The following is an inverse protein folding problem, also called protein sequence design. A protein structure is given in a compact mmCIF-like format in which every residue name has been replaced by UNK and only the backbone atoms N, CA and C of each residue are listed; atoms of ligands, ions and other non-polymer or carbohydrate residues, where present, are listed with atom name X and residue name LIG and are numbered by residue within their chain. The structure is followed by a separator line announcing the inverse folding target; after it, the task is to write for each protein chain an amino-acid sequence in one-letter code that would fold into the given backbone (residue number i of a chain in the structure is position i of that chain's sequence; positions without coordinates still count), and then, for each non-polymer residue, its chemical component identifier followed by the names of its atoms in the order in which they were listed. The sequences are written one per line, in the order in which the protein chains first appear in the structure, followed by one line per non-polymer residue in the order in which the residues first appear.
data_IF_242379302505
#
_entry.id   IF_242379302505
#
_cell.length_a   1.000
_cell.length_b   1.000
_cell.length_c   1.000
_cell.angle_alpha   90.00
_cell.angle_beta   90.00
_cell.angle_gamma   90.00
#
_symmetry.space_group_name_H-M   'P 1'
#
loop_
_entity.id
_entity.type
_entity.pdbx_description
1 polymer ?
#
# COMPACT_ATOMS: atom_id res chain seq x y z
N UNK A 1 57.83 -67.18 7.67
CA UNK A 1 57.03 -67.94 6.61
C UNK A 1 56.95 -67.14 5.25
N UNK A 2 57.28 -67.46 4.16
CA UNK A 2 57.58 -66.72 3.07
C UNK A 2 55.91 -66.59 2.44
N UNK A 3 55.92 -65.42 1.96
CA UNK A 3 54.48 -65.72 1.44
C UNK A 3 54.77 -65.78 -0.16
N UNK A 4 53.93 -66.57 -0.89
CA UNK A 4 53.91 -66.96 -2.03
C UNK A 4 53.30 -65.98 -2.58
N UNK A 5 54.14 -65.09 -3.53
CA UNK A 5 53.45 -64.30 -4.52
C UNK A 5 52.83 -64.75 -5.91
N UNK A 6 53.13 -66.13 -5.68
CA UNK A 6 52.45 -66.96 -7.30
C UNK A 6 51.00 -66.94 -7.72
N UNK A 7 50.39 -66.51 -5.91
CA UNK A 7 49.24 -66.57 -5.65
C UNK A 7 48.43 -65.32 -6.40
N UNK A 8 49.37 -64.21 -6.59
CA UNK A 8 48.59 -63.21 -6.94
C UNK A 8 48.95 -63.33 -8.66
N UNK A 9 49.83 -63.53 -9.24
CA UNK A 9 49.90 -64.23 -10.61
C UNK A 9 48.57 -64.83 -11.39
N UNK A 10 47.52 -65.48 -10.11
CA UNK A 10 47.00 -66.47 -10.81
C UNK A 10 45.23 -65.46 -11.11
N UNK A 11 44.76 -65.89 -12.59
CA UNK A 11 44.01 -65.57 -13.43
C UNK A 11 42.91 -64.79 -12.43
N UNK A 12 42.37 -65.82 -12.00
CA UNK A 12 41.12 -66.21 -11.21
C UNK A 12 41.65 -65.10 -9.43
N UNK A 13 42.41 -65.40 -8.92
CA UNK A 13 42.68 -64.34 -7.78
C UNK A 13 42.90 -62.89 -8.10
N UNK A 14 43.30 -62.85 -9.63
CA UNK A 14 43.51 -61.07 -10.15
C UNK A 14 42.14 -60.85 -10.46
N UNK A 15 41.68 -61.67 -11.01
CA UNK A 15 39.87 -61.20 -11.36
C UNK A 15 39.20 -61.36 -10.49
N UNK A 16 39.11 -62.21 -9.20
CA UNK A 16 38.37 -61.22 -7.73
C UNK A 16 38.61 -60.23 -6.92
N UNK A 17 40.50 -59.71 -7.12
CA UNK A 17 40.68 -58.99 -6.51
C UNK A 17 40.69 -57.79 -7.11
N UNK A 18 40.47 -57.79 -8.25
CA UNK A 18 40.70 -56.52 -9.39
C UNK A 18 39.22 -56.09 -9.26
N UNK A 19 37.81 -57.47 -9.12
CA UNK A 19 36.68 -57.36 -9.40
C UNK A 19 36.38 -56.67 -7.89
N UNK A 20 36.91 -56.68 -6.42
CA UNK A 20 36.33 -56.55 -5.58
C UNK A 20 36.75 -54.78 -5.06
N UNK A 21 38.24 -54.16 -5.65
CA UNK A 21 38.88 -53.10 -5.76
C UNK A 21 38.43 -52.23 -6.55
N UNK A 22 37.39 -52.59 -7.63
CA UNK A 22 37.30 -52.00 -8.69
C UNK A 22 35.21 -51.73 -8.22
N UNK A 23 34.41 -52.64 -7.53
CA UNK A 23 33.25 -52.22 -7.12
C UNK A 23 33.31 -51.82 -5.88
N UNK A 24 34.32 -51.73 -4.81
CA UNK A 24 34.67 -50.24 -3.91
C UNK A 24 34.52 -49.23 -3.90
N UNK A 25 36.07 -49.04 -5.22
CA UNK A 25 35.77 -47.61 -6.01
C UNK A 25 34.34 -47.30 -6.24
N UNK A 26 33.85 -48.06 -6.93
CA UNK A 26 32.64 -47.82 -7.36
C UNK A 26 31.71 -47.50 -6.47
N UNK A 27 31.49 -48.02 -5.56
CA UNK A 27 30.50 -47.73 -4.65
C UNK A 27 30.97 -46.37 -3.75
N UNK A 28 32.39 -46.11 -3.29
CA UNK A 28 33.06 -44.99 -3.36
C UNK A 28 32.56 -43.84 -4.09
N UNK A 29 32.77 -43.82 -5.19
CA UNK A 29 32.39 -42.66 -6.05
C UNK A 29 30.75 -42.51 -6.08
N UNK A 30 29.88 -43.32 -6.40
CA UNK A 30 28.74 -43.33 -6.57
C UNK A 30 28.52 -42.34 -4.83
N UNK A 31 28.90 -43.11 -3.81
CA UNK A 31 28.62 -42.44 -2.50
C UNK A 31 28.80 -40.73 -2.50
N UNK A 32 29.44 -40.40 -3.15
CA UNK A 32 30.29 -39.01 -3.17
C UNK A 32 29.50 -38.52 -4.51
N UNK A 33 28.92 -38.96 -5.62
CA UNK A 33 28.23 -38.41 -6.67
C UNK A 33 26.79 -38.33 -5.91
N UNK A 34 26.52 -38.96 -5.01
CA UNK A 34 25.08 -39.11 -4.09
C UNK A 34 24.98 -37.96 -3.19
N UNK A 35 26.27 -37.86 -2.22
CA UNK A 35 25.81 -36.51 -1.41
C UNK A 35 25.84 -34.89 -2.05
N UNK A 36 26.63 -35.47 -3.82
CA UNK A 36 27.15 -33.99 -3.80
C UNK A 36 25.54 -33.54 -4.72
N UNK A 37 25.03 -34.69 -5.52
CA UNK A 37 23.55 -34.12 -5.96
C UNK A 37 22.85 -34.14 -4.50
N UNK A 38 22.91 -34.59 -3.88
CA UNK A 38 21.68 -34.17 -2.39
C UNK A 38 22.23 -32.66 -1.77
N UNK A 39 23.26 -32.33 -2.14
CA UNK A 39 24.14 -30.89 -1.90
C UNK A 39 23.30 -30.12 -2.79
N UNK A 40 23.79 -30.73 -3.92
CA UNK A 40 22.90 -29.35 -5.47
C UNK A 40 21.22 -29.31 -5.03
N UNK A 41 20.39 -30.42 -5.28
CA UNK A 41 19.03 -30.53 -4.70
C UNK A 41 18.92 -29.70 -3.53
N UNK A 42 19.19 -29.70 -2.68
CA UNK A 42 19.34 -28.75 -1.06
C UNK A 42 19.12 -27.09 -1.66
N UNK A 43 20.67 -27.22 -1.64
CA UNK A 43 20.74 -25.60 -2.53
C UNK A 43 19.69 -25.27 -3.55
N UNK A 44 19.57 -25.89 -4.28
CA UNK A 44 18.34 -25.69 -5.14
C UNK A 44 16.44 -25.46 -4.82
N UNK A 45 16.69 -26.46 -3.75
CA UNK A 45 15.31 -26.29 -3.05
C UNK A 45 15.34 -25.22 -2.05
N UNK A 46 16.88 -24.39 -1.44
CA UNK A 46 16.90 -23.04 -0.49
C UNK A 46 16.65 -21.77 -1.62
N UNK A 47 17.06 -22.27 -2.79
CA UNK A 47 17.11 -20.92 -4.19
C UNK A 47 15.50 -20.91 -4.48
N UNK A 48 14.49 -22.13 -4.88
CA UNK A 48 12.98 -21.86 -4.56
C UNK A 48 12.35 -21.60 -4.04
N UNK A 49 12.74 -21.95 -2.67
CA UNK A 49 11.87 -21.24 -1.59
C UNK A 49 12.35 -20.19 -1.28
N UNK A 50 13.21 -19.23 -1.56
CA UNK A 50 14.03 -18.07 -1.49
C UNK A 50 13.40 -17.22 -2.42
N UNK A 51 12.82 -17.52 -3.90
CA UNK A 51 12.87 -17.04 -4.87
C UNK A 51 10.92 -16.09 -4.81
N UNK A 52 10.59 -17.90 -4.25
CA UNK A 52 8.92 -18.03 -3.82
C UNK A 52 8.92 -16.78 -2.82
N UNK A 53 9.41 -17.11 -1.68
CA UNK A 53 9.14 -16.35 -0.79
C UNK A 53 9.24 -14.12 -1.08
N UNK A 54 10.28 -14.18 -2.01
CA UNK A 54 10.52 -12.74 -2.28
C UNK A 54 9.58 -12.41 -3.30
N UNK A 55 9.08 -12.93 -4.61
CA UNK A 55 8.15 -13.22 -5.71
C UNK A 55 6.61 -12.55 -4.62
N UNK A 56 6.38 -13.63 -3.33
CA UNK A 56 4.94 -13.27 -2.93
C UNK A 56 5.36 -11.90 -2.01
N UNK A 57 6.69 -11.46 -1.64
CA UNK A 57 6.67 -10.44 -0.69
C UNK A 57 6.71 -9.08 -1.73
N UNK A 58 6.90 -9.24 -2.67
CA UNK A 58 6.86 -8.43 -3.96
C UNK A 58 5.62 -8.03 -4.28
N UNK A 59 4.62 -9.20 -4.51
CA UNK A 59 3.14 -8.93 -5.20
C UNK A 59 2.40 -8.56 -3.45
N UNK A 60 2.87 -8.31 -2.19
CA UNK A 60 2.02 -8.40 -1.48
C UNK A 60 2.16 -6.68 -1.33
N UNK A 61 4.05 -6.14 -1.63
CA UNK A 61 3.80 -4.98 -1.19
C UNK A 61 3.28 -4.12 -2.40
N UNK A 62 3.15 -4.49 -3.72
CA UNK A 62 2.27 -3.90 -4.81
C UNK A 62 0.83 -3.46 -4.63
N UNK A 63 0.25 -5.23 -4.10
CA UNK A 63 -1.18 -4.60 -3.12
C UNK A 63 -1.39 -3.93 -2.10
N UNK A 64 -0.20 -3.35 -1.27
CA UNK A 64 0.09 -2.72 -0.15
C UNK A 64 -0.02 -1.16 -1.13
N UNK A 65 0.85 -0.45 -1.96
CA UNK A 65 1.01 0.13 -2.82
C UNK A 65 -0.42 0.57 -3.74
N UNK A 66 -1.40 -0.17 -4.16
CA UNK A 66 -2.08 -0.09 -4.95
C UNK A 66 -3.41 0.28 -3.65
N UNK A 67 -3.67 -0.42 -2.67
CA UNK A 67 -4.63 0.07 -1.65
C UNK A 67 -4.08 1.34 -1.55
N UNK A 68 -3.20 1.94 -0.98
CA UNK A 68 -2.71 3.81 -0.92
C UNK A 68 -3.14 4.11 -1.89
N UNK A 69 -3.06 4.46 -3.06
CA UNK A 69 -3.30 4.69 -4.08
C UNK A 69 -5.10 4.69 -4.02
N UNK A 70 -5.43 3.85 -3.67
CA UNK A 70 -6.85 3.44 -4.18
C UNK A 70 -7.57 4.31 -2.59
N UNK A 71 -6.91 4.14 -1.54
CA UNK A 71 -7.96 4.98 -0.19
C UNK A 71 -7.56 6.68 -0.20
N UNK A 72 -6.17 7.49 -0.81
CA UNK A 72 -6.14 8.16 -1.38
C UNK A 72 -7.14 8.66 -2.24
N UNK A 73 -7.17 8.28 -3.04
CA UNK A 73 -8.31 8.89 -4.56
C UNK A 73 -9.50 8.63 -3.78
N UNK A 74 -9.93 8.16 -2.83
CA UNK A 74 -11.09 7.73 -2.20
C UNK A 74 -11.50 9.17 -1.16
N UNK A 75 -10.37 9.46 -0.22
CA UNK A 75 -10.67 10.75 0.17
C UNK A 75 -10.28 11.86 -0.24
N UNK A 76 -9.77 12.12 -1.61
CA UNK A 76 -10.52 12.91 -2.62
C UNK A 76 -11.69 13.43 -2.75
N UNK A 77 -12.13 11.79 -3.19
CA UNK A 77 -13.07 11.82 -3.64
C UNK A 77 -14.56 12.49 -2.68
N UNK A 78 -14.27 12.10 -1.60
CA UNK A 78 -14.98 12.59 -0.74
C UNK A 78 -15.12 13.84 0.29
N UNK A 79 -13.77 14.50 -0.22
CA UNK A 79 -13.81 16.01 0.20
C UNK A 79 -14.52 16.87 -1.02
N UNK A 80 -14.07 16.08 -2.03
CA UNK A 80 -15.01 16.72 -3.52
C UNK A 80 -16.40 16.55 -3.12
N UNK A 81 -16.98 15.78 -2.66
CA UNK A 81 -18.82 15.41 -2.18
C UNK A 81 -19.19 16.24 -1.52
N UNK A 82 -18.24 16.43 -0.04
CA UNK A 82 -18.57 17.33 1.25
C UNK A 82 -18.37 18.48 0.47
N UNK A 83 -17.19 19.06 -0.18
CA UNK A 83 -17.78 20.55 -1.06
C UNK A 83 -18.69 21.09 -1.86
N UNK A 84 -19.23 19.56 -2.46
CA UNK A 84 -20.40 19.89 -3.20
C UNK A 84 -21.81 20.08 -2.40
N UNK A 85 -21.96 19.29 -1.65
CA UNK A 85 -22.86 19.16 -0.70
C UNK A 85 -22.96 20.38 0.19
N UNK A 86 -22.31 20.73 0.74
CA UNK A 86 -21.85 22.67 1.09
C UNK A 86 -22.54 23.27 0.36
N UNK A 87 -22.21 23.48 -1.21
CA UNK A 87 -22.47 24.01 -1.76
C UNK A 87 -24.37 24.14 -1.91
N UNK A 88 -24.26 22.59 -2.26
CA UNK A 88 -25.84 22.89 -2.11
C UNK A 88 -26.74 22.73 -1.08
N UNK A 89 -26.27 22.62 0.19
CA UNK A 89 -26.92 23.22 1.26
C UNK A 89 -26.77 24.96 1.34
N UNK A 90 -25.73 25.46 1.44
CA UNK A 90 -26.04 26.75 1.03
C UNK A 90 -26.65 27.49 0.21
N UNK A 91 -27.10 27.00 -1.25
CA UNK A 91 -28.14 27.41 -1.80
C UNK A 91 -29.77 26.95 -1.49
N UNK A 92 -29.64 26.30 -0.31
CA UNK A 92 -31.14 26.17 0.27
C UNK A 92 -30.93 26.58 0.98
N UNK A 93 -30.68 26.81 1.84
CA UNK A 93 -30.41 27.74 3.18
C UNK A 93 -30.44 29.25 2.19
N UNK A 94 -29.96 29.73 1.40
CA UNK A 94 -30.34 31.21 0.52
C UNK A 94 -31.82 31.26 0.43
N UNK A 95 -32.18 30.63 -0.32
CA UNK A 95 -33.72 30.37 -0.72
C UNK A 95 -34.63 30.52 -0.11
N UNK A 96 -34.71 29.55 1.22
CA UNK A 96 -35.36 30.04 2.30
C UNK A 96 -34.79 31.35 3.05
N UNK A 97 -34.14 31.71 3.37
CA UNK A 97 -34.13 32.78 4.10
C UNK A 97 -34.77 34.04 2.97
N UNK A 98 -34.69 33.56 1.72
CA UNK A 98 -35.25 34.88 0.65
C UNK A 98 -36.67 34.78 0.25
N UNK A 99 -37.06 33.36 0.44
CA UNK A 99 -38.46 33.06 0.89
C UNK A 99 -38.85 33.93 2.38
N UNK A 100 -38.42 33.56 2.72
CA UNK A 100 -39.09 33.78 4.28
C UNK A 100 -39.27 35.76 4.51
N UNK A 101 -37.94 36.23 3.55
CA UNK A 101 -38.41 37.61 3.84
C UNK A 101 -38.94 38.31 2.53
N UNK A 102 -39.98 37.50 1.66
CA UNK A 102 -40.87 38.35 1.05
C UNK A 102 -41.84 38.71 1.63
N UNK A 103 -43.06 39.55 0.57
CA UNK A 103 -43.91 40.12 1.16
C UNK A 103 -45.17 38.80 1.60
N UNK A 104 -45.11 37.67 0.85
CA UNK A 104 -46.19 36.19 0.92
C UNK A 104 -45.25 35.43 1.30
N UNK A 105 -44.74 34.65 1.72
CA UNK A 105 -44.16 34.14 1.90
C UNK A 105 -44.49 32.62 1.65
N UNK A 106 -44.33 31.62 0.84
CA UNK A 106 -44.64 30.38 0.78
C UNK A 106 -43.63 29.49 1.43
N UNK A 107 -45.33 28.99 2.44
CA UNK A 107 -44.96 28.02 3.91
C UNK A 107 -44.15 26.71 3.13
N UNK A 108 -44.65 26.10 1.72
CA UNK A 108 -44.78 24.99 1.28
C UNK A 108 -43.27 25.00 0.48
N UNK A 109 -43.00 26.19 -0.26
CA UNK A 109 -41.43 26.17 -0.66
C UNK A 109 -40.41 26.46 1.13
N UNK A 110 -40.60 26.89 1.98
CA UNK A 110 -39.84 27.34 2.95
C UNK A 110 -39.84 25.64 3.15
N UNK A 111 -40.95 24.67 3.76
CA UNK A 111 -40.60 23.19 4.10
C UNK A 111 -39.69 22.07 2.90
N UNK A 112 -39.82 22.40 2.25
CA UNK A 112 -39.19 22.25 0.72
C UNK A 112 -37.99 22.08 0.74
N UNK A 113 -37.51 23.72 1.04
CA UNK A 113 -35.96 23.84 1.40
C UNK A 113 -35.43 23.25 2.55
N UNK A 114 -35.87 23.48 3.71
CA UNK A 114 -35.52 23.44 4.61
C UNK A 114 -35.60 21.72 5.01
N UNK A 115 -36.46 20.58 4.08
CA UNK A 115 -35.96 19.11 3.75
C UNK A 115 -35.42 18.71 3.23
N UNK A 116 -34.71 19.26 2.36
CA UNK A 116 -33.68 19.01 1.70
C UNK A 116 -32.36 19.46 2.07
N UNK A 117 -32.54 20.93 2.91
CA UNK A 117 -30.81 20.76 3.82
C UNK A 117 -31.25 20.14 4.70
N UNK A 118 -31.94 19.53 5.39
CA UNK A 118 -31.90 18.54 6.27
C UNK A 118 -31.27 17.16 5.36
N UNK A 119 -31.86 16.61 4.76
CA UNK A 119 -31.19 15.63 3.74
C UNK A 119 -29.45 15.47 3.22
N UNK A 120 -28.79 16.98 3.49
CA UNK A 120 -27.50 17.36 2.67
C UNK A 120 -26.92 17.46 4.05
N UNK A 121 -27.19 17.59 5.27
CA UNK A 121 -26.81 17.74 6.35
C UNK A 121 -26.52 16.14 6.88
N UNK A 122 -27.38 15.16 6.80
CA UNK A 122 -27.38 13.91 6.75
C UNK A 122 -25.95 13.31 6.00
N UNK A 123 -26.03 13.35 4.91
CA UNK A 123 -25.02 12.88 4.03
C UNK A 123 -23.92 13.53 4.21
N UNK A 124 -23.38 14.83 4.59
CA UNK A 124 -22.59 15.46 5.19
C UNK A 124 -21.95 14.41 6.35
N UNK A 125 -22.79 14.37 7.21
CA UNK A 125 -22.39 13.75 8.98
C UNK A 125 -22.60 11.96 8.10
N UNK A 126 -22.84 11.55 7.41
CA UNK A 126 -21.63 10.15 6.86
C UNK A 126 -20.78 10.24 6.06
N UNK A 127 -20.55 11.66 5.17
CA UNK A 127 -18.78 11.90 4.98
C UNK A 127 -18.15 11.86 6.08
N UNK A 128 -18.35 12.41 7.35
CA UNK A 128 -18.00 12.56 8.44
C UNK A 128 -17.24 11.58 8.71
N UNK A 129 -18.07 10.70 9.03
CA UNK A 129 -18.27 8.89 8.94
C UNK A 129 -17.21 7.91 8.42
N UNK A 130 -16.93 8.34 6.99
CA UNK A 130 -16.47 7.99 5.71
C UNK A 130 -14.68 8.10 6.26
N UNK A 131 -15.10 9.31 6.51
CA UNK A 131 -13.26 9.99 7.03
C UNK A 131 -12.99 9.08 8.15
N UNK A 132 -13.25 8.74 9.45
CA UNK A 132 -12.82 8.36 10.24
C UNK A 132 -12.34 6.78 9.90
N UNK A 133 -13.24 6.33 9.38
CA UNK A 133 -13.00 5.39 8.94
C UNK A 133 -11.25 5.20 8.19
N UNK A 134 -11.93 5.78 7.06
CA UNK A 134 -10.24 5.92 6.10
C UNK A 134 -9.21 6.32 6.88
N UNK A 135 -9.33 6.89 7.82
CA UNK A 135 -8.11 7.39 8.73
C UNK A 135 -7.53 5.99 9.50
N UNK A 136 -8.42 4.98 10.12
CA UNK A 136 -7.87 3.83 10.37
C UNK A 136 -7.39 2.89 9.18
N UNK A 137 -8.03 2.73 7.90
CA UNK A 137 -7.34 1.72 6.99
C UNK A 137 -6.10 2.48 6.51
N UNK A 138 -5.67 3.89 6.59
CA UNK A 138 -4.35 4.02 6.48
C UNK A 138 -3.23 4.03 7.53
N UNK A 139 -4.10 4.10 8.88
CA UNK A 139 -2.71 3.38 9.69
C UNK A 139 -2.52 2.03 9.29
N UNK A 140 -3.63 1.17 9.24
CA UNK A 140 -3.47 -0.58 8.95
C UNK A 140 -2.17 -0.60 7.85
N UNK A 141 -2.45 0.68 6.72
CA UNK A 141 -1.37 -0.18 5.70
C UNK A 141 -0.15 0.54 6.11
N UNK A 142 0.39 2.32 6.62
CA UNK A 142 1.44 1.94 7.32
C UNK A 142 1.95 1.07 7.69
N UNK A 143 1.12 0.41 9.22
CA UNK A 143 1.59 -0.16 9.87
C UNK A 143 2.27 -1.42 8.81
N UNK A 144 1.75 -2.16 8.45
CA UNK A 144 2.10 -3.43 7.49
C UNK A 144 3.00 -2.85 6.75
N UNK A 145 3.00 -1.70 5.68
CA UNK A 145 4.35 -0.83 5.05
C UNK A 145 5.47 -1.02 5.72
N UNK A 146 5.57 -0.59 7.59
CA UNK A 146 6.88 -0.64 7.92
C UNK A 146 7.28 -1.78 8.24
N UNK A 147 6.38 -2.53 8.12
CA UNK A 147 6.51 -4.24 8.92
C UNK A 147 7.42 -4.93 7.49
N UNK A 148 7.24 -4.33 6.57
CA UNK A 148 7.71 -5.24 5.49
C UNK A 148 9.13 -4.10 4.57
N UNK A 149 9.35 -3.11 5.53
CA UNK A 149 10.35 -2.24 5.85
C UNK A 149 10.59 -1.47 6.81
N UNK A 150 11.64 -2.83 7.23
CA UNK A 150 12.46 -2.50 8.64
C UNK A 150 13.32 -1.48 8.70
N UNK A 151 13.46 -0.15 9.78
CA UNK A 151 14.27 0.81 9.68
C UNK A 151 16.06 0.47 10.10
N UNK A 152 15.68 -0.90 10.67
CA UNK A 152 17.05 -1.43 11.17
C UNK A 152 17.13 -2.68 10.95
N UNK A 153 18.80 -3.18 10.63
CA UNK A 153 19.13 -4.13 9.94
C UNK A 153 19.25 -5.32 11.00
N UNK A 154 19.51 -6.53 11.01
CA UNK A 154 19.42 -7.46 11.87
C UNK A 154 20.66 -7.04 12.65
N UNK A 155 21.71 -6.15 12.66
CA UNK A 155 22.68 -5.56 12.88
C UNK A 155 22.98 -4.22 13.69
N UNK A 156 21.50 -3.78 13.79
CA UNK A 156 20.90 -2.22 14.51
C UNK A 156 21.95 -1.62 13.47
N UNK A 157 21.89 -1.44 12.49
CA UNK A 157 22.64 -0.60 11.34
C UNK A 157 21.05 0.09 10.77
N UNK A 158 20.98 1.38 10.54
CA UNK A 158 19.87 2.18 9.62
C UNK A 158 19.86 1.66 8.17
N UNK A 159 18.76 1.05 8.04
CA UNK A 159 18.47 0.99 6.59
C UNK A 159 17.81 2.15 6.32
N UNK A 160 19.00 3.04 5.65
CA UNK A 160 18.70 4.21 5.13
C UNK A 160 17.67 4.22 3.49
N UNK A 161 17.64 3.26 2.87
CA UNK A 161 17.06 3.21 1.40
C UNK A 161 15.23 2.38 1.97
N UNK A 162 15.03 2.42 3.32
CA UNK A 162 13.64 1.99 4.04
C UNK A 162 13.48 3.24 4.43
N UNK A 163 14.11 3.57 5.24
CA UNK A 163 13.65 4.68 6.04
C UNK A 163 13.37 5.94 4.98
N UNK A 164 13.67 5.95 3.62
CA UNK A 164 13.43 7.18 2.47
C UNK A 164 11.98 6.29 2.23
N UNK A 165 11.83 5.26 2.36
CA UNK A 165 10.35 4.74 1.49
C UNK A 165 9.44 4.77 2.33
N UNK A 166 9.69 4.59 3.47
CA UNK A 166 8.66 4.77 4.87
C UNK A 166 8.38 6.39 5.00
N UNK A 167 9.37 7.21 5.26
CA UNK A 167 9.01 8.73 4.81
C UNK A 167 7.96 9.24 4.08
N UNK A 168 8.69 8.74 2.70
CA UNK A 168 7.85 9.15 1.89
C UNK A 168 6.36 8.50 1.61
N UNK A 169 6.33 7.61 1.98
CA UNK A 169 4.53 6.29 2.28
C UNK A 169 3.90 7.77 3.51
N UNK A 170 4.75 8.03 4.52
CA UNK A 170 3.96 8.48 5.43
C UNK A 170 3.94 10.28 5.20
N UNK A 171 4.13 10.64 4.42
CA UNK A 171 4.12 12.14 3.36
C UNK A 171 3.09 11.82 2.81
N UNK A 172 2.62 10.84 1.75
CA UNK A 172 1.55 10.83 1.56
C UNK A 172 0.06 11.19 2.21
N UNK A 173 -0.08 9.92 3.58
CA UNK A 173 -0.76 9.78 4.55
C UNK A 173 -1.00 11.51 5.18
N UNK A 174 -0.24 12.15 5.55
CA UNK A 174 0.04 13.00 6.14
C UNK A 174 -0.77 14.46 4.84
N UNK A 175 -0.52 14.60 4.07
CA UNK A 175 -0.50 15.41 3.27
C UNK A 175 -2.16 15.40 2.86
N UNK A 176 -3.06 14.43 2.48
CA UNK A 176 -4.09 14.02 2.36
C UNK A 176 -4.88 14.50 3.95
N UNK A 177 -4.40 14.00 4.82
CA UNK A 177 -5.13 14.28 5.94
C UNK A 177 -5.07 15.37 6.35
N UNK A 178 -4.16 16.35 6.03
CA UNK A 178 -4.20 17.24 6.18
C UNK A 178 -5.12 18.26 5.41
N UNK A 179 -5.03 17.86 3.76
CA UNK A 179 -6.02 18.56 3.08
C UNK A 179 -7.56 18.44 3.50
N UNK A 180 -7.66 17.41 4.37
CA UNK A 180 -8.86 16.64 4.23
C UNK A 180 -9.51 17.20 5.63
N UNK A 181 -8.54 17.99 6.58
CA UNK A 181 -8.81 18.31 8.17
C UNK A 181 -9.25 20.27 7.67
N UNK A 182 -8.21 20.68 6.66
CA UNK A 182 -8.45 22.07 6.01
C UNK A 182 -9.56 22.20 5.74
N UNK A 183 -10.52 21.15 4.69
CA UNK A 183 -11.63 21.58 3.88
C UNK A 183 -12.40 21.14 4.99
N UNK A 184 -12.72 20.24 5.72
CA UNK A 184 -13.79 20.19 7.03
C UNK A 184 -13.72 21.25 8.08
N UNK A 185 -12.77 22.02 8.42
CA UNK A 185 -12.69 22.94 9.00
C UNK A 185 -13.20 24.29 8.03
N UNK A 186 -12.45 24.42 7.20
CA UNK A 186 -13.61 25.76 6.83
C UNK A 186 -14.62 25.81 5.97
N UNK A 187 -15.33 24.15 5.59
CA UNK A 187 -16.94 23.80 5.61
C UNK A 187 -17.83 23.94 7.03
N UNK A 188 -17.25 23.42 7.97
CA UNK A 188 -17.60 24.07 9.01
C UNK A 188 -18.18 25.30 9.49
N UNK A 189 -16.65 26.15 9.42
CA UNK A 189 -16.48 27.06 9.76
C UNK A 189 -17.54 28.31 8.90
N UNK A 190 -17.58 28.49 7.69
CA UNK A 190 -17.70 29.45 6.68
C UNK A 190 -19.40 28.75 6.02
N UNK A 191 -19.80 27.63 6.31
CA UNK A 191 -21.07 27.27 5.27
C UNK A 191 -21.83 26.47 6.40
N UNK A 192 -21.56 25.89 7.38
CA UNK A 192 -22.62 25.20 8.13
C UNK A 192 -22.85 26.02 9.15
N UNK A 193 -22.34 26.55 9.66
CA UNK A 193 -22.89 28.30 10.58
C UNK A 193 -23.22 29.37 10.47
N UNK A 194 -23.35 29.80 9.61
CA UNK A 194 -23.88 31.18 8.87
C UNK A 194 -24.77 31.92 9.59
N UNK A 195 -25.11 33.08 9.82
CA UNK A 195 -26.08 34.13 9.66
C UNK A 195 -27.10 33.66 9.33
N UNK A 196 -28.51 34.03 9.56
CA UNK A 196 -29.50 34.58 8.17
C UNK A 196 -28.76 35.71 7.61
N UNK A 197 -28.55 36.85 8.09
CA UNK A 197 -28.05 37.28 6.86
C UNK A 197 -26.66 37.11 6.11
N UNK A 198 -26.07 36.52 6.32
CA UNK A 198 -25.27 36.09 5.50
C UNK A 198 -25.94 34.78 4.08
N UNK A 199 -26.78 34.31 4.54
CA UNK A 199 -27.47 33.64 3.45
C UNK A 199 -28.49 34.44 2.69
N UNK A 200 -28.60 35.92 2.97
CA UNK A 200 -29.38 36.82 2.28
C UNK A 200 -28.21 37.64 1.10
N UNK A 201 -26.66 37.18 1.50
CA UNK A 201 -26.28 38.49 0.82
C UNK A 201 -25.45 38.02 -0.44
N UNK A 202 -25.83 36.41 -0.58
CA UNK A 202 -25.60 35.36 -1.88
C UNK A 202 -24.25 34.86 -1.58
N UNK A 203 -24.31 33.93 -1.45
CA UNK A 203 -22.66 33.11 -1.23
C UNK A 203 -22.15 32.61 -2.62
N UNK A 204 -20.74 32.87 -2.29
CA UNK A 204 -20.02 32.14 -3.41
C UNK A 204 -19.35 31.29 -3.12
N UNK A 205 -20.27 30.27 -4.26
CA UNK A 205 -20.09 28.79 -4.36
C UNK A 205 -18.06 28.60 -4.04
N UNK A 206 -18.06 27.34 -3.22
CA UNK A 206 -16.28 27.41 -2.71
C UNK A 206 -15.65 26.21 -3.63
N UNK A 207 -14.51 25.69 -3.60
CA UNK A 207 -13.89 24.58 -4.57
C UNK A 207 -13.31 24.99 -6.21
N UNK A 208 -13.28 26.31 -6.09
CA UNK A 208 -12.34 26.34 -6.76
C UNK A 208 -10.66 25.97 -6.94
N UNK A 209 -10.76 26.60 -5.67
CA UNK A 209 -9.29 26.33 -4.99
C UNK A 209 -8.74 24.72 -4.64
N UNK A 210 -9.57 24.16 -4.52
CA UNK A 210 -9.63 22.95 -4.17
C UNK A 210 -8.80 21.70 -5.45
N UNK A 211 -9.06 22.47 -6.84
CA UNK A 211 -8.24 21.55 -7.83
C UNK A 211 -6.70 22.09 -7.59
N UNK A 212 -6.18 23.28 -6.94
CA UNK A 212 -5.19 23.85 -6.81
C UNK A 212 -4.34 23.02 -5.25
N UNK A 213 -5.01 22.41 -4.61
CA UNK A 213 -4.68 22.19 -3.24
C UNK A 213 -4.57 20.64 -3.65
N UNK A 214 -5.18 20.26 -4.37
CA UNK A 214 -5.36 18.78 -4.85
C UNK A 214 -3.71 18.22 -5.63
N UNK A 215 -3.23 19.27 -6.78
CA UNK A 215 -2.19 19.08 -7.31
C UNK A 215 -0.91 18.82 -5.77
N UNK A 216 -0.53 19.67 -4.70
CA UNK A 216 0.20 19.53 -4.08
C UNK A 216 0.34 17.96 -3.46
N UNK A 217 -0.51 17.72 -3.27
CA UNK A 217 -1.04 16.24 -2.26
C UNK A 217 -0.79 15.37 -3.12
N UNK A 218 -0.88 15.59 -4.82
CA UNK A 218 -0.87 14.61 -5.70
C UNK A 218 0.58 14.16 -6.31
N UNK A 219 1.13 15.40 -5.89
CA UNK A 219 3.03 15.20 -6.64
C UNK A 219 3.36 14.56 -5.19
N UNK A 220 3.41 14.33 -4.16
CA UNK A 220 3.89 13.50 -3.12
C UNK A 220 3.14 12.14 -3.26
N UNK A 221 1.68 11.93 -3.36
CA UNK A 221 1.86 10.23 -4.12
C UNK A 221 2.39 10.25 -5.55
N UNK A 222 2.51 11.16 -6.46
CA UNK A 222 3.86 10.63 -7.24
C UNK A 222 5.01 9.79 -7.51
N UNK A 223 5.66 10.81 -6.29
CA UNK A 223 6.42 10.29 -6.15
C UNK A 223 6.78 9.54 -5.77
N UNK A 224 5.89 8.78 -4.43
CA UNK A 224 5.99 7.70 -3.46
C UNK A 224 5.87 6.59 -4.73
N UNK A 225 4.64 6.59 -5.63
CA UNK A 225 4.73 5.35 -6.86
C UNK A 225 5.98 5.25 -7.31
N UNK A 226 6.74 6.99 -8.04
CA UNK A 226 7.79 6.15 -8.73
C UNK A 226 8.99 5.22 -7.95
N UNK A 227 8.92 5.98 -6.71
CA UNK A 227 10.31 5.52 -5.99
C UNK A 227 9.95 3.79 -5.74
N UNK A 228 8.92 3.65 -4.95
CA UNK A 228 8.49 2.22 -4.62
C UNK A 228 8.21 0.94 -6.12
N UNK A 229 7.72 2.03 -6.82
CA UNK A 229 7.66 1.23 -8.72
C UNK A 229 9.73 0.72 -8.49
N UNK A 230 9.87 1.84 -8.65
CA UNK A 230 11.55 1.34 -9.26
C UNK A 230 12.17 0.70 -8.17
N UNK A 231 12.01 0.63 -6.51
CA UNK A 231 12.47 -0.20 -5.68
C UNK A 231 12.31 -1.55 -5.94
N UNK A 232 10.76 -2.12 -6.09
CA UNK A 232 10.01 -3.23 -6.54
C UNK A 232 10.41 -3.76 -7.90
N UNK A 233 11.12 -2.99 -9.06
CA UNK A 233 11.28 -3.27 -10.56
C UNK A 233 13.11 -4.09 -9.61
N UNK A 234 13.84 -3.54 -8.69
CA UNK A 234 15.42 -3.67 -8.66
C UNK A 234 15.60 -5.05 -7.66
N UNK A 235 14.31 -5.24 -7.11
CA UNK A 235 14.27 -6.57 -6.42
C UNK A 235 13.39 -7.87 -7.41
N UNK A 236 12.89 -7.03 -7.82
CA UNK A 236 12.79 -8.07 -9.47
C UNK A 236 13.43 -8.91 -10.19
N UNK A 237 14.42 -8.14 -10.51
CA UNK A 237 15.87 -8.40 -10.99
C UNK A 237 16.96 -9.29 -10.16
N UNK A 238 16.59 -8.57 -8.65
CA UNK A 238 17.24 -9.70 -8.11
C UNK A 238 16.93 -11.13 -7.84
N UNK A 239 15.85 -11.19 -7.79
CA UNK A 239 14.92 -12.60 -8.08
C UNK A 239 15.13 -13.48 -9.03
N UNK A 240 15.06 -13.11 -10.67
CA UNK A 240 15.50 -13.33 -12.12
C UNK A 240 17.24 -13.69 -12.04
N UNK A 241 17.79 -13.61 -11.31
CA UNK A 241 19.31 -14.13 -11.35
C UNK A 241 19.53 -15.11 -10.06
N UNK A 242 18.48 -15.20 -9.51
CA UNK A 242 18.82 -16.47 -8.60
C UNK A 242 18.02 -17.61 -9.60
N UNK A 243 16.99 -17.71 -10.25
CA UNK A 243 16.31 -18.37 -11.28
C UNK A 243 17.28 -18.73 -12.07
#
# INVERSE_FOLDING_TARGET
MTVDWSILSNPIVVSIVGGSVGWSLSQFTNRKRMKHEKEINDMKLKADVVVKSRMEWIKEVRELSSDLVAEYTNQLLNIKKLISLSNEFNRYQSLMFQEINEEKPSIESINRYNSESIKIVEEITEIDKLFAEKTQTFNKIQFKFISYFPNETINNETNKENEILIKKMEDVIITVEELRKTWQENINKEYLNKSPQDYLLQINEIGEEFNDDIKETSNELDEFIKIITFYLKQEWEKVKRIE
#
